data_IF_139881776382
#
_entry.id   IF_139881776382
#
_cell.length_a   1.000
_cell.length_b   1.000
_cell.length_c   1.000
_cell.angle_alpha   90.00
_cell.angle_beta   90.00
_cell.angle_gamma   90.00
#
_symmetry.space_group_name_H-M   'P 1'
#
loop_
_entity.id
_entity.type
_entity.pdbx_description
1 polymer ?
#
# COMPACT_ATOMS: atom_id res chain seq x y z
N UNK A 1 0.33 -6.30 -9.86
CA UNK A 1 -0.45 -6.99 -10.73
C UNK A 1 0.98 -8.14 -11.74
N UNK A 2 1.39 -7.38 -12.49
CA UNK A 2 2.37 -7.58 -13.57
C UNK A 2 3.58 -8.55 -13.23
N UNK A 3 3.28 -9.26 -11.73
CA UNK A 3 4.72 -9.87 -11.14
C UNK A 3 5.61 -9.36 -10.90
N UNK A 4 5.94 -7.89 -10.88
CA UNK A 4 7.50 -7.28 -11.05
C UNK A 4 8.27 -7.46 -9.63
N UNK A 5 7.22 -7.40 -8.54
CA UNK A 5 7.39 -6.79 -7.07
C UNK A 5 6.12 -7.60 -6.00
N UNK A 6 6.23 -7.77 -4.63
CA UNK A 6 5.43 -8.10 -3.95
C UNK A 6 5.65 -7.08 -2.79
N UNK A 7 4.81 -6.85 -1.60
CA UNK A 7 4.61 -6.07 -0.75
C UNK A 7 4.66 -7.41 0.62
N UNK A 8 5.18 -7.07 1.59
CA UNK A 8 4.49 -8.53 2.47
C UNK A 8 4.56 -7.40 4.22
N UNK A 9 3.51 -7.44 4.58
CA UNK A 9 3.25 -6.35 5.58
C UNK A 9 2.65 -6.95 7.22
N UNK A 10 3.58 -6.32 7.88
CA UNK A 10 3.03 -6.86 9.90
C UNK A 10 2.22 -6.01 9.81
N UNK A 11 0.87 -6.36 11.18
CA UNK A 11 -0.21 -5.52 10.97
C UNK A 11 0.32 -4.25 11.59
N UNK A 12 1.56 -4.40 12.45
CA UNK A 12 2.19 -2.72 13.17
C UNK A 12 3.60 -2.27 12.17
N UNK A 13 3.86 -1.47 12.22
CA UNK A 13 5.21 -0.82 11.48
C UNK A 13 5.66 -1.26 9.91
N UNK A 14 6.21 -2.65 10.73
CA UNK A 14 7.26 -3.17 9.59
C UNK A 14 6.52 -4.02 8.36
N UNK A 15 7.12 -2.91 6.45
CA UNK A 15 6.39 -3.56 5.39
C UNK A 15 7.77 -3.73 4.95
N UNK A 16 8.16 -5.02 4.00
CA UNK A 16 9.07 -5.46 3.38
C UNK A 16 8.46 -5.03 1.75
N UNK A 17 9.06 -4.89 0.80
CA UNK A 17 9.41 -4.94 -0.49
C UNK A 17 10.22 -5.92 -1.55
N UNK A 18 9.96 -6.96 -2.34
CA UNK A 18 10.87 -7.57 -3.01
C UNK A 18 10.32 -7.36 -4.15
N UNK A 19 11.76 -7.35 -4.97
CA UNK A 19 11.57 -7.31 -6.37
C UNK A 19 11.41 -9.03 -6.66
N UNK A 20 10.79 -8.82 -7.97
CA UNK A 20 10.94 -10.28 -8.63
C UNK A 20 10.99 -10.17 -10.31
N UNK A 21 11.77 -10.74 -10.47
CA UNK A 21 12.90 -11.04 -11.63
C UNK A 21 13.19 -12.15 -12.56
N UNK A 22 13.35 -12.17 -13.61
CA UNK A 22 13.38 -13.82 -14.21
C UNK A 22 15.24 -13.29 -14.67
N UNK A 23 15.68 -14.72 -14.55
CA UNK A 23 17.25 -14.26 -14.90
C UNK A 23 17.31 -15.49 -17.11
N UNK A 24 18.09 -15.12 -17.52
CA UNK A 24 18.20 -15.32 -18.41
C UNK A 24 17.50 -17.20 -18.90
N UNK A 25 18.11 -18.00 -17.68
CA UNK A 25 17.31 -19.15 -17.83
C UNK A 25 15.59 -19.34 -17.35
N UNK A 26 15.25 -18.39 -17.30
CA UNK A 26 13.55 -17.74 -16.80
C UNK A 26 13.33 -18.47 -15.26
N UNK A 27 14.48 -18.60 -14.42
CA UNK A 27 14.03 -18.36 -13.50
C UNK A 27 13.84 -17.11 -12.57
N UNK A 28 12.93 -17.59 -11.44
CA UNK A 28 12.15 -16.68 -10.71
C UNK A 28 14.30 -16.45 -9.62
N UNK A 29 14.20 -14.87 -9.59
CA UNK A 29 14.89 -14.22 -8.84
C UNK A 29 14.32 -12.97 -7.93
N UNK A 30 14.73 -13.35 -6.80
CA UNK A 30 14.18 -12.72 -5.26
C UNK A 30 15.50 -11.67 -4.97
N UNK A 31 14.92 -10.20 -4.95
CA UNK A 31 15.85 -9.08 -4.30
C UNK A 31 16.00 -9.34 -2.80
N UNK A 32 16.83 -8.82 -2.34
CA UNK A 32 17.23 -8.55 -0.82
C UNK A 32 15.76 -7.65 -0.54
N UNK A 33 15.25 -7.30 0.77
CA UNK A 33 13.96 -6.47 1.21
C UNK A 33 14.31 -5.30 1.50
N UNK A 34 13.14 -4.04 0.80
CA UNK A 34 13.44 -3.21 1.07
C UNK A 34 12.25 -2.67 1.64
N UNK A 35 13.06 -1.93 2.82
CA UNK A 35 12.01 -1.08 3.88
C UNK A 35 11.07 0.06 4.02
N UNK A 36 9.73 -0.28 3.79
CA UNK A 36 8.69 0.58 4.01
C UNK A 36 8.40 1.26 5.55
N UNK A 37 9.07 1.29 6.61
CA UNK A 37 8.53 0.77 7.86
C UNK A 37 7.76 2.19 8.37
N UNK A 38 7.16 1.92 9.04
CA UNK A 38 6.50 3.69 10.14
C UNK A 38 5.88 3.04 11.21
N UNK A 39 6.64 3.64 12.21
CA UNK A 39 6.21 3.26 13.21
C UNK A 39 4.93 3.87 13.80
N UNK A 40 4.70 3.46 15.01
CA UNK A 40 3.24 3.74 15.73
C UNK A 40 1.95 3.54 14.47
N UNK A 41 1.83 2.95 13.47
CA UNK A 41 1.15 2.67 12.74
C UNK A 41 0.56 1.06 12.62
N UNK A 42 -0.80 1.09 13.05
CA UNK A 42 -1.40 -0.15 12.15
C UNK A 42 -2.05 -0.10 10.97
N UNK A 43 -1.89 -1.32 10.20
CA UNK A 43 -2.45 -1.39 8.85
C UNK A 43 -3.56 -2.50 8.75
N UNK A 44 -4.18 -2.21 8.20
CA UNK A 44 -6.22 -2.74 8.22
C UNK A 44 -5.84 -3.55 7.31
N UNK A 45 -5.60 -2.86 6.25
CA UNK A 45 -5.67 -3.88 4.51
C UNK A 45 -4.53 -3.36 3.64
N UNK A 46 -3.65 -4.05 2.77
CA UNK A 46 -2.84 -3.99 1.67
C UNK A 46 -3.26 -4.57 0.55
N UNK A 47 -2.91 -4.01 -0.34
CA UNK A 47 -3.68 -4.49 -2.23
C UNK A 47 -2.24 -3.69 -2.96
N UNK A 48 -1.73 -4.86 -3.92
CA UNK A 48 -0.93 -4.21 -5.13
C UNK A 48 -1.95 -3.64 -6.16
N UNK A 49 -1.76 -2.08 -6.58
CA UNK A 49 -2.62 -2.02 -7.53
C UNK A 49 -2.47 -2.26 -8.82
N UNK A 50 -3.29 -2.41 -9.69
CA UNK A 50 -2.84 -2.06 -11.15
C UNK A 50 -2.39 -1.11 -11.86
N UNK A 51 -1.04 -0.86 -12.14
CA UNK A 51 -0.81 0.58 -12.49
C UNK A 51 0.01 0.35 -13.93
N UNK A 52 -0.40 -0.84 -14.69
CA UNK A 52 -0.05 -1.27 -15.85
C UNK A 52 1.84 -1.70 -15.75
N UNK A 53 2.69 -0.86 -15.88
CA UNK A 53 3.78 -1.24 -16.74
C UNK A 53 4.74 -0.10 -15.88
N UNK A 54 3.93 1.01 -14.77
CA UNK A 54 4.65 2.02 -14.44
C UNK A 54 4.78 1.75 -13.16
N UNK A 55 5.97 2.05 -12.12
CA UNK A 55 6.16 1.79 -11.07
C UNK A 55 5.12 1.23 -10.08
N UNK A 56 5.51 -0.33 -9.53
CA UNK A 56 4.59 -0.66 -9.11
C UNK A 56 4.21 0.41 -7.90
N UNK A 57 2.97 0.42 -7.43
CA UNK A 57 1.90 0.70 -6.40
C UNK A 57 0.93 -0.24 -5.51
N UNK A 58 1.53 -0.17 -3.92
CA UNK A 58 0.60 -0.72 -2.84
C UNK A 58 -0.08 0.09 -1.81
N UNK A 59 -1.46 0.51 -2.26
CA UNK A 59 -2.70 0.98 -1.04
C UNK A 59 -2.53 0.12 -0.02
N UNK A 60 -2.57 0.79 0.69
CA UNK A 60 -2.74 0.29 2.77
C UNK A 60 -3.67 1.34 3.47
N UNK A 61 -4.56 0.78 4.03
CA UNK A 61 -5.65 1.51 4.64
C UNK A 61 -4.24 1.36 6.52
N UNK A 62 -4.26 2.96 6.90
CA UNK A 62 -3.49 3.06 8.04
C UNK A 62 -3.69 3.97 8.80
N UNK A 63 -3.55 3.83 10.37
CA UNK A 63 -3.77 4.60 11.52
C UNK A 63 -2.50 4.61 12.10
N UNK A 64 -2.51 5.90 12.37
CA UNK A 64 -1.35 6.27 13.58
C UNK A 64 -1.88 6.60 14.64
N UNK A 65 -1.54 5.84 15.74
CA UNK A 65 -1.86 6.03 17.33
C UNK A 65 -0.61 6.76 17.92
N UNK A 66 0.42 7.53 17.60
CA UNK A 66 1.41 8.32 18.03
C UNK A 66 0.80 9.62 18.84
N UNK A 67 -0.62 9.79 18.61
CA UNK A 67 -0.67 11.39 19.04
C UNK A 67 -1.34 10.96 20.39
N UNK A 68 -2.26 9.39 20.48
CA UNK A 68 -3.25 9.16 21.20
C UNK A 68 -2.55 8.41 22.64
N UNK A 69 -0.91 7.97 22.24
CA UNK A 69 0.01 7.67 22.83
C UNK A 69 0.10 8.47 23.85
N UNK A 70 0.88 9.44 23.13
CA UNK A 70 1.28 10.79 24.01
C UNK A 70 0.64 11.90 24.74
N UNK A 71 -0.91 12.06 24.36
CA UNK A 71 -1.93 12.45 24.84
C UNK A 71 -2.89 11.64 24.88
N UNK A 72 -3.73 11.47 25.89
CA UNK A 72 -5.25 10.79 26.14
C UNK A 72 -6.15 11.30 25.26
N UNK A 73 -5.94 12.95 25.70
CA UNK A 73 -6.85 13.93 25.24
C UNK A 73 -6.98 14.47 24.11
N UNK A 74 -6.29 13.88 23.02
CA UNK A 74 -5.73 13.84 21.47
C UNK A 74 -7.08 13.85 20.66
N UNK A 75 -7.03 14.11 19.72
CA UNK A 75 -8.64 13.53 18.96
C UNK A 75 -7.88 12.26 18.68
N UNK A 76 -9.32 11.79 18.24
CA UNK A 76 -9.58 10.43 17.52
C UNK A 76 -8.66 10.48 15.99
N UNK A 77 -7.48 8.90 15.93
CA UNK A 77 -6.75 8.75 15.05
C UNK A 77 -7.76 8.91 14.04
N UNK A 78 -7.10 9.51 12.89
CA UNK A 78 -7.75 9.27 11.14
C UNK A 78 -7.40 8.20 10.55
N UNK A 79 -8.31 7.29 10.06
CA UNK A 79 -7.91 6.18 9.31
C UNK A 79 -6.88 6.88 7.66
N UNK A 80 -6.31 6.89 6.93
CA UNK A 80 -5.61 6.97 5.84
C UNK A 80 -5.52 5.83 4.79
N UNK A 81 -5.70 6.06 3.87
CA UNK A 81 -5.55 5.53 2.61
C UNK A 81 -3.88 6.05 1.81
N UNK A 82 -2.70 5.38 2.39
CA UNK A 82 -1.82 5.83 2.12
C UNK A 82 -0.91 4.47 0.92
N UNK A 83 -0.37 5.27 -0.20
CA UNK A 83 0.43 4.78 -1.38
C UNK A 83 1.63 4.53 -0.97
N UNK A 84 2.40 3.61 -1.36
CA UNK A 84 3.26 3.20 -1.63
C UNK A 84 4.15 2.80 -3.06
N UNK A 85 5.10 3.55 -3.52
CA UNK A 85 5.33 3.13 -4.99
C UNK A 85 6.83 2.63 -4.68
N UNK A 86 7.05 1.98 -5.58
CA UNK A 86 8.43 1.03 -5.51
C UNK A 86 8.99 1.30 -6.65
N UNK A 87 9.71 2.64 -6.41
CA UNK A 87 11.14 2.62 -7.64
C UNK A 87 11.65 1.72 -8.22
N UNK A 88 11.65 0.99 -9.54
CA UNK A 88 12.25 -0.16 -10.16
C UNK A 88 13.69 0.51 -10.52
N UNK A 89 14.22 1.82 -10.74
CA UNK A 89 15.51 2.36 -11.22
C UNK A 89 16.10 3.01 -10.05
N UNK A 90 15.50 3.39 -9.21
CA UNK A 90 16.50 4.03 -8.12
C UNK A 90 16.36 2.84 -6.73
N UNK A 91 15.50 1.63 -6.96
CA UNK A 91 15.48 0.76 -5.98
C UNK A 91 15.53 1.02 -4.87
N UNK A 92 14.26 1.83 -3.97
CA UNK A 92 13.89 1.89 -2.85
C UNK A 92 12.29 2.11 -3.18
N UNK A 93 11.40 2.36 -1.68
CA UNK A 93 10.33 2.64 -1.53
C UNK A 93 10.07 3.63 -1.24
N UNK A 94 9.03 4.65 -1.59
CA UNK A 94 8.50 5.83 -0.89
C UNK A 94 7.28 5.61 -1.08
N UNK A 95 6.38 6.58 0.65
CA UNK A 95 5.23 7.34 0.90
C UNK A 95 4.87 8.12 -0.61
N UNK A 96 4.05 7.61 -1.58
CA UNK A 96 3.61 8.81 -2.11
C UNK A 96 2.60 9.74 -2.06
N UNK A 97 1.60 8.75 -1.19
CA UNK A 97 0.42 9.92 -1.34
C UNK A 97 -0.27 9.05 0.46
N UNK A 98 -0.84 9.85 0.93
CA UNK A 98 -1.85 9.42 1.79
C UNK A 98 -3.28 10.79 1.60
N UNK A 99 -4.39 9.99 2.02
CA UNK A 99 -5.52 10.70 1.76
C UNK A 99 -6.68 9.64 3.33
N UNK A 100 -7.13 10.98 3.77
CA UNK A 100 -8.32 11.04 5.02
C UNK A 100 -8.97 9.62 3.75
N UNK A 101 -9.70 8.85 4.96
CA UNK A 101 -10.85 7.88 4.41
C UNK A 101 -11.88 7.63 5.64
N UNK A 102 -12.88 7.42 5.31
CA UNK A 102 -13.93 7.05 6.11
C UNK A 102 -13.01 6.14 7.73
N UNK A 103 -13.35 6.16 9.11
CA UNK A 103 -13.14 5.54 9.95
C UNK A 103 -13.35 3.99 9.67
N UNK A 104 -14.59 3.49 9.34
CA UNK A 104 -15.19 2.43 8.70
C UNK A 104 -14.65 1.20 7.94
N UNK A 105 -13.26 2.04 7.06
CA UNK A 105 -12.90 1.51 6.07
C UNK A 105 -12.26 0.36 6.80
N UNK A 106 -11.92 -0.74 6.32
CA UNK A 106 -11.94 -2.40 6.50
C UNK A 106 -11.19 -2.67 5.29
N UNK A 107 -11.69 -2.75 4.21
CA UNK A 107 -11.17 -4.08 3.00
C UNK A 107 -10.61 -2.94 1.68
N UNK A 108 -10.00 -3.50 1.29
CA UNK A 108 -9.30 -2.79 -0.36
C UNK A 108 -9.24 -3.50 -1.46
N UNK A 109 -10.36 -3.10 -2.45
CA UNK A 109 -9.82 -4.05 -3.69
C UNK A 109 -9.02 -3.46 -4.71
N UNK A 110 -8.35 -3.75 -5.46
CA UNK A 110 -7.83 -3.32 -6.61
C UNK A 110 -8.82 -3.47 -7.93
N UNK A 111 -8.48 -2.36 -8.64
CA UNK A 111 -9.52 -1.55 -9.82
C UNK A 111 -8.29 -2.49 -11.18
N UNK A 112 -8.56 -2.97 -11.98
CA UNK A 112 -7.72 -3.27 -12.94
C UNK A 112 -7.49 -1.78 -13.81
N UNK A 113 -6.29 -1.69 -14.45
CA UNK A 113 -5.38 -0.70 -15.07
C UNK A 113 -5.04 -0.76 -16.31
N UNK A 114 -4.14 -0.15 -16.37
CA UNK A 114 -3.64 0.39 -18.11
C UNK A 114 -4.34 -0.01 -18.96
N UNK A 115 -4.54 -0.84 -19.73
CA UNK A 115 -5.21 -0.82 -21.20
C UNK A 115 -7.04 -1.35 -20.44
N UNK A 116 -7.07 -2.00 -19.39
CA UNK A 116 -7.99 -3.09 -19.06
C UNK A 116 -9.11 -2.16 -17.99
N UNK A 117 -8.36 -1.17 -17.64
CA UNK A 117 -9.62 0.09 -16.75
C UNK A 117 -8.60 1.12 -16.10
N UNK A 118 -9.57 1.65 -15.52
CA UNK A 118 -9.02 3.09 -14.91
C UNK A 118 -7.57 2.98 -13.62
N UNK A 119 -7.25 2.15 -13.21
CA UNK A 119 -7.05 1.83 -12.19
C UNK A 119 -7.48 2.41 -10.90
N UNK A 120 -6.57 2.21 -9.52
CA UNK A 120 -7.04 3.03 -8.67
C UNK A 120 -7.80 1.47 -7.93
N UNK A 121 -8.25 2.11 -6.28
CA UNK A 121 -8.23 1.28 -5.05
C UNK A 121 -10.31 1.56 -5.32
N UNK A 122 -11.15 0.56 -4.93
CA UNK A 122 -12.20 0.40 -3.92
C UNK A 122 -11.70 0.42 -2.49
N UNK A 123 -12.16 1.14 -1.85
CA UNK A 123 -12.15 1.40 -0.49
C UNK A 123 -13.78 0.97 0.50
N UNK A 124 -13.83 -0.38 0.94
CA UNK A 124 -14.83 -0.88 1.64
C UNK A 124 -15.02 -0.39 3.04
N UNK A 125 -16.25 0.22 2.85
CA UNK A 125 -16.47 1.18 4.30
C UNK A 125 -18.12 0.66 4.94
N UNK A 126 -17.98 0.89 5.90
CA UNK A 126 -19.53 0.24 6.85
C UNK A 126 -20.62 0.96 5.36
N UNK A 127 -21.81 0.14 5.29
CA UNK A 127 -22.46 0.49 4.29
C UNK A 127 -22.25 1.46 2.55
N UNK A 128 -20.60 1.31 2.28
CA UNK A 128 -20.49 1.82 1.02
C UNK A 128 -19.33 1.57 0.44
N UNK A 129 -19.02 2.04 -0.39
CA UNK A 129 -17.82 1.42 -1.41
C UNK A 129 -17.46 3.06 -2.50
N UNK A 130 -16.09 3.03 -1.75
CA UNK A 130 -15.64 4.24 -2.10
C UNK A 130 -14.53 4.09 -3.11
N UNK A 131 -14.58 4.68 -4.16
CA UNK A 131 -13.90 4.50 -5.47
C UNK A 131 -12.68 5.88 -5.22
N UNK A 132 -11.27 5.09 -4.86
CA UNK A 132 -10.05 6.33 -4.82
C UNK A 132 -9.10 6.05 -5.99
N UNK A 133 -8.85 6.86 -7.01
CA UNK A 133 -8.15 7.27 -8.13
C UNK A 133 -6.71 8.28 -7.59
N UNK A 134 -5.74 7.73 -7.62
CA UNK A 134 -4.77 8.57 -7.51
C UNK A 134 -3.83 8.46 -8.90
#
# INVERSE_FOLDING_TARGET
PKGRSVMVGAIEKQKFVYILNRDSAARLTISSPLEAHKGYTIVYAMVGMDVGFENPLFATIELSYEEVDRDPHADPPQKMLTLYEMDLGLNHVTRKFADAVDHSAHALIAVPGGVDGPSGTLVCCENCLVYKKQ
#
